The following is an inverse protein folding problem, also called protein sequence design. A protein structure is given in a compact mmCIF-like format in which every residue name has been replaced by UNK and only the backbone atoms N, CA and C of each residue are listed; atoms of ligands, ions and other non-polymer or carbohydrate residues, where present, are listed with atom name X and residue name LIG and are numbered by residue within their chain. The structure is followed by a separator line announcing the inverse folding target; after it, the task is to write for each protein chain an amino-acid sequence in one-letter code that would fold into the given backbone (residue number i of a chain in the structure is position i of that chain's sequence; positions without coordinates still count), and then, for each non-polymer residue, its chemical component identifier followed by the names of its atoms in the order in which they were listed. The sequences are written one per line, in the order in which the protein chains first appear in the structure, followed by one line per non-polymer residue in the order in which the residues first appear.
data_IF_974894521861
#
_entry.id   IF_974894521861
#
_cell.length_a   1.000
_cell.length_b   1.000
_cell.length_c   1.000
_cell.angle_alpha   90.00
_cell.angle_beta   90.00
_cell.angle_gamma   90.00
#
_symmetry.space_group_name_H-M   'P 1'
#
loop_
_entity.id
_entity.type
_entity.pdbx_description
1 polymer ?
#
# COMPACT_ATOMS: atom_id res chain seq x y z
N UNK A 1 59.04 -61.00 -52.73
CA UNK A 1 58.73 -60.79 -54.02
C UNK A 1 57.96 -59.57 -53.85
N UNK A 2 57.77 -58.43 -54.08
CA UNK A 2 57.19 -56.91 -54.18
C UNK A 2 55.79 -56.87 -53.39
N UNK A 3 55.12 -55.18 -53.44
CA UNK A 3 55.66 -53.77 -53.11
C UNK A 3 54.51 -53.22 -52.54
N UNK A 4 54.60 -52.28 -51.60
CA UNK A 4 53.61 -50.87 -51.80
C UNK A 4 51.96 -51.53 -51.79
N UNK A 5 51.49 -50.76 -50.32
CA UNK A 5 50.79 -49.54 -50.39
C UNK A 5 50.39 -48.69 -49.31
N UNK A 6 49.78 -47.74 -49.00
CA UNK A 6 49.70 -46.90 -47.93
C UNK A 6 48.55 -46.28 -47.55
N UNK A 7 48.26 -46.05 -46.00
CA UNK A 7 47.02 -44.83 -45.62
C UNK A 7 45.95 -45.29 -46.19
N UNK A 8 45.20 -45.16 -44.25
CA UNK A 8 43.82 -44.79 -44.39
C UNK A 8 42.56 -45.23 -43.50
N UNK A 9 43.21 -43.61 -42.18
CA UNK A 9 42.11 -43.33 -41.32
C UNK A 9 41.14 -44.20 -40.61
N UNK A 10 40.72 -43.37 -39.58
CA UNK A 10 39.75 -43.29 -38.67
C UNK A 10 38.64 -44.93 -38.20
N UNK A 11 39.25 -44.27 -36.76
CA UNK A 11 38.60 -45.14 -35.09
C UNK A 11 37.07 -43.89 -35.30
N UNK A 12 35.94 -44.49 -35.58
CA UNK A 12 35.24 -44.35 -34.78
C UNK A 12 33.88 -44.90 -33.70
N UNK A 13 34.72 -44.42 -32.76
CA UNK A 13 33.88 -45.18 -31.63
C UNK A 13 32.61 -44.60 -31.19
N UNK A 14 31.73 -45.39 -31.35
CA UNK A 14 29.83 -44.93 -31.23
C UNK A 14 30.30 -45.14 -29.55
N UNK A 15 30.01 -43.74 -29.41
CA UNK A 15 29.58 -43.11 -27.75
C UNK A 15 27.71 -42.96 -28.33
N UNK A 16 26.87 -43.81 -27.38
CA UNK A 16 25.56 -43.54 -27.30
C UNK A 16 25.25 -41.97 -26.83
N UNK A 17 24.52 -41.38 -27.48
CA UNK A 17 23.63 -40.25 -26.70
C UNK A 17 22.98 -40.71 -25.37
N UNK A 18 23.40 -40.29 -23.92
CA UNK A 18 22.49 -39.98 -23.06
C UNK A 18 21.58 -38.60 -22.86
N UNK A 19 20.46 -38.98 -23.32
CA UNK A 19 19.43 -38.27 -23.50
C UNK A 19 19.16 -38.18 -21.71
N UNK A 20 19.70 -36.85 -21.07
CA UNK A 20 18.89 -36.47 -20.05
C UNK A 20 17.55 -36.13 -20.46
N UNK A 21 16.89 -36.65 -19.32
CA UNK A 21 15.30 -36.48 -19.47
C UNK A 21 14.99 -35.55 -17.85
N UNK A 22 15.06 -34.44 -18.45
CA UNK A 22 14.34 -33.92 -17.98
C UNK A 22 13.46 -33.45 -17.93
N UNK A 23 12.83 -34.50 -16.72
CA UNK A 23 11.35 -34.58 -16.18
C UNK A 23 11.31 -33.84 -15.26
N UNK A 24 10.25 -32.84 -15.60
CA UNK A 24 10.06 -31.57 -14.43
C UNK A 24 9.38 -32.51 -13.87
N UNK A 25 9.66 -31.85 -12.26
CA UNK A 25 9.00 -32.61 -11.07
C UNK A 25 6.84 -32.72 -11.12
N UNK A 26 7.06 -34.07 -11.23
CA UNK A 26 5.73 -33.83 -11.21
C UNK A 26 5.04 -33.77 -9.61
N UNK A 27 4.33 -32.49 -9.58
CA UNK A 27 3.72 -32.17 -8.74
C UNK A 27 2.18 -33.01 -8.39
N UNK A 28 1.44 -33.39 -7.27
CA UNK A 28 0.13 -33.88 -7.05
C UNK A 28 -0.59 -33.42 -7.20
N UNK A 29 -1.65 -33.10 -7.51
CA UNK A 29 -2.64 -32.15 -7.17
C UNK A 29 -3.91 -32.72 -7.90
N UNK A 30 -4.52 -33.68 -6.45
CA UNK A 30 -5.57 -34.11 -6.65
C UNK A 30 -7.09 -33.77 -7.38
N UNK A 31 -7.28 -32.14 -6.66
CA UNK A 31 -8.66 -31.79 -6.23
C UNK A 31 -8.47 -30.96 -7.79
N UNK A 32 -6.99 -30.85 -8.44
CA UNK A 32 -7.30 -29.67 -9.10
C UNK A 32 -7.64 -28.09 -9.21
N UNK A 33 -7.38 -27.68 -8.15
CA UNK A 33 -7.61 -26.56 -7.66
C UNK A 33 -6.30 -25.71 -8.07
N UNK A 34 -4.86 -26.22 -8.74
CA UNK A 34 -3.79 -25.13 -8.55
C UNK A 34 -2.91 -25.22 -7.73
N UNK A 35 -3.01 -26.47 -6.46
CA UNK A 35 -2.26 -26.06 -4.97
C UNK A 35 -1.61 -27.79 -4.82
N UNK A 36 -0.77 -27.77 -4.54
CA UNK A 36 0.13 -29.21 -4.56
C UNK A 36 -0.84 -30.31 -3.50
N UNK A 37 -1.13 -30.86 -3.69
CA UNK A 37 -1.32 -32.24 -2.34
C UNK A 37 -1.12 -31.80 -1.08
N UNK A 38 0.56 -31.38 -1.31
CA UNK A 38 1.59 -32.25 -0.23
C UNK A 38 1.56 -30.43 0.44
N UNK A 39 1.65 -29.47 -0.10
CA UNK A 39 1.13 -28.16 0.56
C UNK A 39 0.25 -27.86 1.03
N UNK A 40 -1.00 -28.31 0.64
CA UNK A 40 -2.05 -28.96 1.20
C UNK A 40 -2.35 -29.47 2.82
N UNK A 41 -1.41 -30.35 3.00
CA UNK A 41 -1.31 -31.47 3.84
C UNK A 41 -0.43 -30.72 4.91
N UNK A 42 0.67 -29.70 4.58
CA UNK A 42 1.48 -29.40 5.37
C UNK A 42 0.61 -28.04 6.34
N UNK A 43 -0.12 -27.37 5.41
CA UNK A 43 -1.05 -26.58 6.32
C UNK A 43 -2.64 -26.70 6.55
N UNK A 44 -2.66 -27.92 6.70
CA UNK A 44 -3.97 -28.93 7.26
C UNK A 44 -5.24 -28.34 6.47
N UNK A 45 -5.13 -27.99 5.38
CA UNK A 45 -6.00 -27.54 4.02
C UNK A 45 -7.05 -28.36 2.85
N UNK A 46 -8.08 -28.21 2.97
CA UNK A 46 -8.69 -29.38 2.33
C UNK A 46 -9.89 -28.59 1.63
N UNK A 47 -10.16 -29.69 0.13
CA UNK A 47 -10.97 -29.29 -0.38
C UNK A 47 -10.82 -28.28 -1.85
N UNK A 48 -11.78 -28.82 -2.75
CA UNK A 48 -11.87 -28.01 -4.36
C UNK A 48 -11.18 -26.68 -4.13
N UNK A 49 -12.32 -26.32 -3.20
CA UNK A 49 -12.20 -24.95 -2.68
C UNK A 49 -10.81 -24.27 -2.11
N UNK A 50 -10.60 -24.47 -1.68
CA UNK A 50 -9.41 -24.23 -0.92
C UNK A 50 -8.65 -23.32 -1.20
N UNK A 51 -8.39 -23.10 -2.43
CA UNK A 51 -7.16 -22.50 -3.37
C UNK A 51 -7.82 -21.11 -3.35
N UNK A 52 -9.43 -20.69 -3.01
CA UNK A 52 -9.80 -19.55 -3.46
C UNK A 52 -10.25 -18.88 -1.82
N UNK A 53 -9.96 -19.52 -0.35
CA UNK A 53 -10.06 -19.03 0.37
C UNK A 53 -8.97 -18.54 0.75
N UNK A 54 -9.01 -17.31 1.64
CA UNK A 54 -8.05 -16.53 2.37
C UNK A 54 -8.25 -17.51 4.33
N UNK A 55 -7.39 -18.02 4.30
CA UNK A 55 -7.34 -19.20 5.63
C UNK A 55 -7.15 -18.32 6.52
N UNK A 56 -6.05 -17.28 6.79
CA UNK A 56 -5.44 -16.22 7.50
C UNK A 56 -6.25 -14.65 7.73
N UNK A 57 -7.08 -14.60 6.67
CA UNK A 57 -7.71 -13.22 6.60
C UNK A 57 -6.67 -11.91 6.80
N UNK A 58 -5.85 -12.21 5.57
CA UNK A 58 -4.58 -11.12 5.57
C UNK A 58 -4.71 -10.28 4.01
N UNK A 59 -6.26 -10.97 3.49
CA UNK A 59 -6.41 -10.67 1.73
C UNK A 59 -5.84 -11.30 0.98
N UNK A 60 -5.35 -11.92 0.95
CA UNK A 60 -4.05 -13.36 0.05
C UNK A 60 -5.22 -14.27 0.43
N UNK A 61 -5.55 -15.03 -0.92
CA UNK A 61 -5.88 -16.35 -1.28
C UNK A 61 -5.07 -17.47 -1.09
N UNK A 62 -4.86 -18.82 -0.64
CA UNK A 62 -4.17 -19.59 -0.84
C UNK A 62 -3.53 -20.24 -1.80
N UNK A 63 -4.03 -20.06 -2.80
CA UNK A 63 -3.71 -20.23 -4.38
C UNK A 63 -2.23 -18.79 -4.45
N UNK A 64 -2.48 -18.14 -4.12
CA UNK A 64 -1.61 -16.63 -4.31
C UNK A 64 -0.65 -16.72 -3.40
N UNK A 65 -0.87 -17.21 -2.20
CA UNK A 65 -0.06 -17.80 -1.06
C UNK A 65 0.68 -18.86 -1.45
N UNK A 66 0.74 -19.72 -2.32
CA UNK A 66 0.76 -20.67 -2.49
C UNK A 66 2.21 -20.84 -3.92
N UNK A 67 1.60 -19.66 -4.61
CA UNK A 67 2.89 -18.96 -5.66
C UNK A 67 3.76 -18.29 -4.52
N UNK A 68 3.40 -17.53 -4.14
CA UNK A 68 4.64 -16.46 -3.64
C UNK A 68 5.30 -17.42 -2.76
N UNK A 69 5.44 -18.85 -1.80
CA UNK A 69 5.69 -19.74 -1.14
C UNK A 69 5.36 -18.80 0.39
N UNK A 70 4.39 -18.42 0.69
CA UNK A 70 4.09 -18.08 2.09
C UNK A 70 3.24 -18.84 2.94
N UNK A 71 2.78 -18.82 3.77
CA UNK A 71 2.03 -19.69 4.74
C UNK A 71 0.86 -18.96 5.12
N UNK A 72 -0.25 -19.69 4.65
CA UNK A 72 -1.36 -19.86 4.23
C UNK A 72 -2.71 -19.85 6.02
N UNK A 73 -1.64 -19.78 6.88
CA UNK A 73 -2.59 -20.02 8.57
C UNK A 73 -1.45 -18.28 9.56
N UNK A 74 -1.06 -17.86 8.62
CA UNK A 74 -0.58 -16.50 9.31
C UNK A 74 -0.69 -15.54 8.50
N UNK A 75 -1.43 -14.59 8.80
CA UNK A 75 -1.29 -13.01 7.89
C UNK A 75 0.04 -12.32 7.73
N UNK A 76 1.54 -12.83 8.70
CA UNK A 76 2.77 -12.29 8.31
C UNK A 76 3.58 -13.39 8.70
N UNK A 77 3.92 -13.77 7.38
CA UNK A 77 4.55 -15.51 6.73
C UNK A 77 6.17 -14.90 8.33
N UNK A 78 6.79 -13.91 7.75
CA UNK A 78 7.78 -13.74 8.24
C UNK A 78 8.50 -12.89 9.35
N UNK A 79 7.53 -12.94 9.85
CA UNK A 79 6.98 -11.99 11.32
C UNK A 79 7.82 -10.62 11.08
N UNK A 80 7.78 -9.98 10.44
CA UNK A 80 8.52 -8.72 10.68
C UNK A 80 7.40 -7.56 10.74
N UNK A 81 6.37 -7.92 10.91
CA UNK A 81 5.69 -6.99 11.24
C UNK A 81 4.57 -6.23 10.40
N UNK A 82 4.68 -6.58 8.77
CA UNK A 82 4.45 -6.09 7.61
C UNK A 82 2.82 -7.63 6.92
N UNK A 83 1.85 -7.68 6.75
CA UNK A 83 0.65 -8.52 6.69
C UNK A 83 1.07 -9.01 5.20
N UNK A 84 1.22 -10.11 4.61
CA UNK A 84 2.08 -10.61 3.40
C UNK A 84 1.20 -9.90 2.39
N UNK A 85 -0.48 -10.15 2.59
CA UNK A 85 -0.92 -9.08 1.72
C UNK A 85 -0.59 -7.35 1.24
N UNK A 86 0.20 -6.75 2.41
CA UNK A 86 1.01 -5.62 2.10
C UNK A 86 2.51 -5.67 1.58
N UNK A 87 2.86 -6.71 1.41
CA UNK A 87 4.88 -7.14 1.46
C UNK A 87 4.71 -6.51 -0.18
N UNK A 88 5.58 -6.48 -0.68
CA UNK A 88 6.23 -6.56 -2.34
C UNK A 88 6.92 -7.55 -2.76
N UNK A 89 6.54 -9.06 -2.91
CA UNK A 89 7.13 -9.84 -3.12
C UNK A 89 8.18 -10.34 -4.16
N UNK A 90 7.65 -9.29 -5.24
CA UNK A 90 8.38 -9.36 -6.77
C UNK A 90 9.60 -8.12 -6.79
N UNK A 91 9.19 -6.92 -6.20
CA UNK A 91 9.89 -5.62 -5.72
C UNK A 91 9.98 -5.06 -6.96
N UNK A 92 8.84 -4.77 -7.36
CA UNK A 92 8.51 -3.94 -8.48
C UNK A 92 7.68 -2.55 -8.23
N UNK A 93 7.38 -2.30 -6.45
CA UNK A 93 6.94 -0.99 -6.19
C UNK A 93 5.57 -0.89 -5.70
N UNK A 94 5.23 -2.09 -6.16
CA UNK A 94 2.94 -2.07 -5.56
C UNK A 94 3.20 -3.77 -4.42
N UNK A 95 2.25 -3.50 -3.55
CA UNK A 95 2.05 -4.87 -2.43
C UNK A 95 1.44 -5.41 -3.41
N UNK A 96 1.08 -6.95 -3.04
CA UNK A 96 0.38 -7.96 -3.53
C UNK A 96 -0.99 -7.94 -3.36
N UNK A 97 -1.60 -7.07 -2.73
CA UNK A 97 -2.56 -6.91 -2.36
C UNK A 97 -3.21 -5.88 -3.38
N UNK A 98 -2.32 -5.04 -3.76
CA UNK A 98 -2.84 -3.68 -4.84
C UNK A 98 -2.51 -4.24 -5.91
N UNK A 99 -1.83 -5.26 -6.24
CA UNK A 99 -1.42 -6.24 -7.31
C UNK A 99 -2.76 -6.95 -7.90
N UNK A 100 -4.02 -7.37 -6.83
CA UNK A 100 -4.53 -8.30 -7.21
C UNK A 100 -5.85 -7.64 -7.60
N UNK A 101 -5.99 -6.53 -6.82
CA UNK A 101 -6.77 -5.30 -6.97
C UNK A 101 -6.79 -4.73 -8.74
N UNK A 102 -5.52 -4.80 -9.00
CA UNK A 102 -5.34 -4.36 -10.41
C UNK A 102 -5.24 -5.43 -11.19
N UNK A 103 -5.11 -6.47 -10.85
CA UNK A 103 -5.60 -7.79 -11.77
C UNK A 103 -3.86 -8.02 -12.33
N UNK A 104 -2.72 -7.96 -12.08
CA UNK A 104 -1.93 -8.02 -11.56
C UNK A 104 -1.41 -9.36 -10.92
N UNK A 105 -0.15 -9.95 -11.04
CA UNK A 105 0.39 -11.14 -10.39
C UNK A 105 1.52 -10.88 -9.38
N UNK A 106 1.70 -11.03 -8.20
CA UNK A 106 2.24 -10.89 -7.33
C UNK A 106 3.55 -11.44 -7.15
N UNK A 107 3.99 -12.66 -8.19
CA UNK A 107 4.83 -13.22 -7.96
C UNK A 107 5.89 -12.78 -9.41
N UNK A 108 5.74 -11.83 -9.98
CA UNK A 108 5.95 -11.35 -11.29
C UNK A 108 6.17 -10.19 -11.78
N UNK A 109 7.12 -8.92 -11.45
CA UNK A 109 7.13 -8.01 -11.37
C UNK A 109 6.49 -7.16 -13.16
N UNK A 110 6.19 -7.87 -14.14
CA UNK A 110 5.99 -7.58 -15.45
C UNK A 110 5.03 -8.89 -16.04
N UNK A 111 3.19 -8.11 -15.02
CA UNK A 111 2.25 -9.13 -15.66
C UNK A 111 1.78 -9.11 -16.94
N UNK A 112 1.71 -7.23 -17.10
CA UNK A 112 1.03 -7.35 -18.45
C UNK A 112 1.87 -6.17 -19.24
N UNK A 113 3.07 -6.05 -18.95
CA UNK A 113 4.07 -6.06 -20.34
C UNK A 113 5.33 -6.80 -19.87
N UNK A 114 6.39 -6.88 -20.72
CA UNK A 114 7.98 -7.16 -20.35
C UNK A 114 8.91 -6.03 -20.23
N UNK A 115 8.09 -4.77 -20.36
CA UNK A 115 9.32 -3.65 -20.33
C UNK A 115 8.92 -2.88 -19.57
N UNK A 116 7.81 -2.57 -18.79
CA UNK A 116 7.29 -1.98 -17.80
C UNK A 116 7.02 -2.63 -16.54
N UNK A 117 7.55 -2.04 -15.35
CA UNK A 117 7.64 -3.07 -14.69
C UNK A 117 5.93 -2.42 -14.06
N UNK A 118 4.90 -3.72 -12.95
CA UNK A 118 3.99 -3.31 -12.60
C UNK A 118 3.77 -2.07 -11.73
N UNK A 119 4.87 -2.00 -10.55
CA UNK A 119 4.64 -0.62 -9.91
C UNK A 119 4.97 0.42 -10.27
N UNK A 120 5.49 0.80 -12.22
CA UNK A 120 5.66 2.24 -13.02
C UNK A 120 4.28 1.83 -13.78
N UNK A 121 3.41 1.30 -13.75
CA UNK A 121 1.92 1.18 -13.96
C UNK A 121 1.40 2.53 -13.87
N UNK A 122 1.16 3.45 -14.88
CA UNK A 122 0.50 4.80 -14.16
C UNK A 122 -1.29 4.80 -14.73
N UNK A 123 -2.12 5.70 -13.97
CA UNK A 123 -3.56 5.59 -13.85
C UNK A 123 -3.38 6.27 -15.14
N UNK A 124 -4.90 6.77 -15.59
CA UNK A 124 -4.89 7.62 -16.58
C UNK A 124 -4.49 9.42 -16.50
N UNK A 125 -4.47 9.48 -15.07
CA UNK A 125 -3.95 11.10 -14.63
C UNK A 125 -2.40 11.09 -14.70
N UNK A 126 -1.87 9.85 -14.81
CA UNK A 126 -0.53 9.66 -15.36
C UNK A 126 -0.03 8.71 -13.90
N UNK A 127 -0.16 9.14 -12.65
CA UNK A 127 0.13 9.09 -11.38
C UNK A 127 0.81 7.31 -11.14
N UNK A 128 1.61 7.19 -10.92
CA UNK A 128 1.83 5.12 -10.52
C UNK A 128 1.04 4.70 -9.50
N UNK A 129 0.63 4.04 -9.66
CA UNK A 129 0.35 2.76 -9.06
C UNK A 129 0.84 2.87 -7.84
N UNK A 130 1.72 2.73 -7.35
CA UNK A 130 3.08 2.69 -6.39
C UNK A 130 2.84 4.13 -5.32
N UNK A 131 2.52 4.86 -5.97
CA UNK A 131 2.39 6.28 -5.51
C UNK A 131 1.18 6.89 -4.51
N UNK A 132 0.20 6.02 -4.96
CA UNK A 132 -1.07 6.65 -4.94
C UNK A 132 -1.58 6.29 -2.90
N UNK A 133 -2.34 7.20 -2.62
CA UNK A 133 -2.70 7.02 -1.20
C UNK A 133 -3.43 6.00 -1.03
N UNK A 134 -3.62 4.58 -0.39
CA UNK A 134 -3.88 3.68 0.48
C UNK A 134 -4.97 4.27 1.24
N UNK A 135 -4.17 4.39 2.41
CA UNK A 135 -5.21 5.15 3.70
C UNK A 135 -4.53 5.94 4.43
N UNK A 136 -5.04 7.29 4.78
CA UNK A 136 -4.81 8.37 5.44
C UNK A 136 -5.62 8.94 6.35
N UNK A 137 -5.24 8.74 7.56
CA UNK A 137 -6.00 9.14 8.86
C UNK A 137 -5.03 10.45 9.34
N UNK A 138 -5.95 11.51 9.59
CA UNK A 138 -5.25 12.91 10.47
C UNK A 138 -6.52 13.06 11.52
N UNK A 139 -5.44 13.50 12.56
CA UNK A 139 -6.12 13.91 13.61
C UNK A 139 -5.21 15.36 14.18
N UNK A 140 -6.42 16.37 14.32
CA UNK A 140 -5.85 17.91 14.65
C UNK A 140 -6.69 18.54 15.35
N UNK A 141 -6.01 18.98 16.67
CA UNK A 141 -6.65 19.81 17.85
C UNK A 141 -6.09 20.84 17.53
N UNK A 142 -6.73 22.15 17.15
CA UNK A 142 -5.81 23.84 17.72
C UNK A 142 -7.36 24.60 17.99
N UNK A 143 -6.89 24.76 19.49
CA UNK A 143 -7.58 25.98 20.43
C UNK A 143 -8.94 24.77 20.93
N UNK A 144 -10.19 25.64 20.42
CA UNK A 144 -11.55 24.95 20.00
C UNK A 144 -11.76 24.28 18.90
N UNK A 145 -10.40 24.11 17.85
CA UNK A 145 -11.34 23.42 16.92
C UNK A 145 -10.56 22.10 16.43
N UNK A 146 -10.79 21.87 15.94
CA UNK A 146 -10.80 20.31 15.83
C UNK A 146 -11.28 18.99 14.51
N UNK A 147 -10.37 18.27 13.79
CA UNK A 147 -10.83 17.20 13.34
C UNK A 147 -10.18 16.20 12.85
N UNK A 148 -11.04 15.32 12.52
CA UNK A 148 -10.84 13.59 12.42
C UNK A 148 -10.94 13.90 11.10
N UNK A 149 -10.11 13.20 10.21
CA UNK A 149 -10.10 13.13 8.83
C UNK A 149 -9.56 11.40 8.85
N UNK A 150 -10.48 10.54 8.00
CA UNK A 150 -9.84 9.27 7.23
C UNK A 150 -10.51 9.17 5.58
N UNK A 151 -9.47 8.98 5.05
CA UNK A 151 -9.66 8.45 3.61
C UNK A 151 -8.75 6.91 3.21
N UNK A 152 -9.95 6.06 2.64
CA UNK A 152 -9.28 5.04 2.57
C UNK A 152 -10.06 4.67 0.54
N UNK A 153 -9.04 4.17 0.20
CA UNK A 153 -8.87 3.91 -1.19
C UNK A 153 -8.74 2.21 -1.46
N UNK A 154 -10.53 1.78 -1.91
CA UNK A 154 -10.95 0.12 -2.14
C UNK A 154 -11.22 0.36 -3.43
N UNK A 155 -10.69 -0.70 -4.10
CA UNK A 155 -11.09 -1.34 -5.39
C UNK A 155 -11.62 0.29 -6.87
N UNK A 156 -10.79 1.01 -6.75
CA UNK A 156 -11.07 2.56 -7.52
C UNK A 156 -12.14 3.54 -6.65
N UNK A 157 -12.46 3.16 -5.61
CA UNK A 157 -13.87 4.31 -4.93
C UNK A 157 -12.66 4.58 -3.72
N UNK A 158 -12.96 5.68 -3.04
CA UNK A 158 -12.05 6.09 -1.59
C UNK A 158 -13.83 6.66 -1.05
N UNK A 159 -13.48 5.85 0.08
CA UNK A 159 -14.37 6.37 1.17
C UNK A 159 -13.77 7.05 2.10
N UNK A 160 -14.45 8.37 2.66
CA UNK A 160 -14.11 9.49 3.04
C UNK A 160 -15.12 9.44 4.18
N UNK A 161 -14.59 9.58 5.23
CA UNK A 161 -15.00 10.31 6.85
C UNK A 161 -14.36 11.70 7.44
N UNK A 162 -15.33 12.46 7.36
CA UNK A 162 -14.75 13.86 8.36
C UNK A 162 -15.57 13.90 9.49
N UNK A 163 -14.76 14.16 10.56
CA UNK A 163 -15.36 14.86 11.94
C UNK A 163 -14.93 16.23 12.00
N UNK A 164 -15.80 17.17 11.88
CA UNK A 164 -14.81 18.28 12.38
C UNK A 164 -15.56 19.30 13.62
N UNK A 165 -15.08 20.24 14.12
CA UNK A 165 -15.92 21.36 14.84
C UNK A 165 -14.78 22.37 14.64
N UNK A 166 -15.20 23.49 14.40
CA UNK A 166 -14.97 25.11 14.34
C UNK A 166 -14.16 25.01 13.16
N UNK A 167 -14.20 23.72 12.16
CA UNK A 167 -13.53 23.72 10.72
C UNK A 167 -14.88 23.44 9.48
N UNK A 168 -14.42 23.71 8.62
CA UNK A 168 -15.18 24.08 7.40
C UNK A 168 -14.60 22.79 5.94
N UNK A 169 -14.17 21.83 6.83
CA UNK A 169 -13.38 20.86 5.28
C UNK A 169 -14.63 20.00 4.58
N UNK A 170 -14.02 20.02 3.42
CA UNK A 170 -15.37 19.20 2.37
C UNK A 170 -14.12 18.16 1.97
N UNK A 171 -15.36 17.49 0.88
CA UNK A 171 -14.46 16.28 0.41
C UNK A 171 -13.78 16.69 -0.84
N UNK A 172 -13.83 18.21 -1.58
CA UNK A 172 -12.70 18.93 -2.54
C UNK A 172 -11.48 18.72 -1.82
N UNK A 173 -11.33 19.26 -0.59
CA UNK A 173 -10.30 19.79 0.29
C UNK A 173 -9.41 18.51 0.94
N UNK A 174 -9.81 17.66 0.76
CA UNK A 174 -9.47 15.82 1.03
C UNK A 174 -9.15 15.44 0.23
N UNK A 175 -9.60 15.60 -1.07
CA UNK A 175 -9.13 15.40 -2.54
C UNK A 175 -7.94 15.64 -3.26
N UNK A 176 -7.84 17.12 -3.10
CA UNK A 176 -6.60 17.68 -3.24
C UNK A 176 -5.42 17.27 -2.67
N UNK A 177 -5.46 17.52 -0.98
CA UNK A 177 -4.67 16.93 0.09
C UNK A 177 -4.17 15.47 -0.56
N UNK A 178 -5.40 14.65 -0.70
CA UNK A 178 -4.58 13.39 -1.16
C UNK A 178 -3.83 13.04 -1.91
N UNK A 179 -4.46 14.13 -3.54
CA UNK A 179 -3.15 14.53 -4.64
C UNK A 179 -2.08 14.97 -4.32
N UNK A 180 -2.06 16.13 -3.18
CA UNK A 180 -0.35 16.70 -3.13
C UNK A 180 0.33 15.67 -2.26
N UNK A 181 -0.45 14.36 -1.59
CA UNK A 181 0.50 13.46 -1.18
C UNK A 181 1.23 12.38 -1.84
N UNK A 182 0.10 11.95 -2.94
CA UNK A 182 0.91 11.03 -3.99
C UNK A 182 1.71 11.83 -5.05
N UNK A 183 1.98 13.22 -4.91
CA UNK A 183 3.27 13.68 -5.47
C UNK A 183 4.01 13.74 -4.38
N UNK A 184 3.93 14.13 -3.05
CA UNK A 184 5.12 14.12 -2.29
C UNK A 184 6.24 12.79 -2.40
N UNK A 185 5.72 11.63 -2.46
CA UNK A 185 6.15 10.39 -2.86
C UNK A 185 7.43 11.07 -4.56
N UNK A 186 6.60 11.29 -5.38
CA UNK A 186 7.33 10.92 -6.25
C UNK A 186 7.90 12.34 -6.09
N UNK A 187 7.91 13.31 -5.14
CA UNK A 187 9.52 13.92 -4.90
C UNK A 187 10.03 14.09 -4.19
N UNK A 188 9.78 12.72 -3.27
CA UNK A 188 10.57 12.51 -1.92
C UNK A 188 10.33 12.97 -0.94
N UNK A 189 9.62 13.59 -0.96
CA UNK A 189 9.87 14.50 0.48
C UNK A 189 9.76 13.82 1.95
N UNK A 190 10.67 14.89 2.77
CA UNK A 190 10.75 14.46 4.14
C UNK A 190 9.29 14.00 5.03
N UNK A 191 9.44 13.30 6.16
CA UNK A 191 8.38 13.57 7.06
C UNK A 191 7.69 15.16 7.55
N UNK A 192 8.93 15.76 7.48
CA UNK A 192 8.77 16.50 8.15
C UNK A 192 8.03 18.09 6.78
N UNK A 193 7.95 17.86 5.88
CA UNK A 193 7.80 18.40 4.64
C UNK A 193 6.57 18.17 4.30
N UNK A 194 5.72 17.07 4.30
CA UNK A 194 4.60 16.17 4.51
C UNK A 194 3.61 17.05 5.60
N UNK A 195 4.68 16.99 6.86
CA UNK A 195 3.60 18.17 8.03
C UNK A 195 3.77 19.64 7.67
N UNK A 196 4.78 19.85 7.02
CA UNK A 196 4.83 21.60 6.10
C UNK A 196 3.39 21.71 5.38
N UNK A 197 3.26 20.98 4.16
CA UNK A 197 2.44 20.56 2.98
C UNK A 197 1.27 20.53 3.86
N UNK A 198 0.43 19.86 5.17
CA UNK A 198 -0.40 19.62 5.85
C UNK A 198 -0.58 20.50 6.78
N UNK A 199 -0.11 21.31 7.19
CA UNK A 199 -0.06 22.37 8.33
C UNK A 199 -0.33 23.69 7.13
N UNK A 200 0.16 23.90 5.93
CA UNK A 200 -0.13 25.00 5.29
C UNK A 200 -1.89 24.48 4.65
N UNK A 201 -1.81 23.69 4.36
CA UNK A 201 -3.53 23.49 3.86
C UNK A 201 -4.57 23.29 4.33
N UNK A 202 -4.35 23.77 5.86
CA UNK A 202 -5.26 23.43 7.02
C UNK A 202 -5.39 24.81 7.69
N UNK A 203 -4.11 25.61 7.37
CA UNK A 203 -3.87 26.56 8.11
C UNK A 203 -3.88 26.83 9.56
N UNK A 204 -2.85 25.78 9.94
CA UNK A 204 -2.49 25.63 11.36
C UNK A 204 -1.70 26.63 11.75
N UNK A 205 -2.50 27.72 12.31
CA UNK A 205 -1.37 28.94 12.76
C UNK A 205 -0.73 29.13 14.64
N UNK A 206 -2.19 29.11 14.76
CA UNK A 206 -2.21 28.44 16.54
C UNK A 206 -1.05 27.75 17.23
N UNK A 207 -1.12 27.20 18.75
CA UNK A 207 -1.08 26.12 18.99
C UNK A 207 -1.81 24.68 18.45
N UNK A 208 -1.13 24.10 18.46
CA UNK A 208 -2.00 22.64 17.48
C UNK A 208 -1.45 21.37 17.88
N UNK A 209 -2.18 19.87 18.22
CA UNK A 209 -1.36 18.96 18.26
C UNK A 209 -1.73 18.31 16.76
N UNK A 210 -1.01 17.79 16.15
CA UNK A 210 -1.09 17.13 15.05
C UNK A 210 -1.20 15.29 15.20
N UNK A 211 -1.80 14.52 14.49
CA UNK A 211 -1.47 12.76 14.21
C UNK A 211 -1.61 12.53 12.97
N UNK A 212 -0.55 12.43 11.69
CA UNK A 212 -0.81 11.66 10.72
C UNK A 212 -0.59 10.15 10.63
N UNK A 213 -1.23 9.13 9.98
CA UNK A 213 -1.11 8.35 9.68
C UNK A 213 -1.35 7.66 8.05
N UNK A 214 -0.16 7.20 7.24
CA UNK A 214 -0.32 7.66 5.98
C UNK A 214 0.21 6.09 5.15
N UNK A 215 -0.49 5.18 4.47
CA UNK A 215 -0.47 4.16 3.77
C UNK A 215 -0.36 4.39 2.17
N UNK A 216 0.83 4.01 1.85
CA UNK A 216 0.93 4.19 0.14
C UNK A 216 0.67 3.06 -0.49
N UNK A 217 0.34 2.77 -1.89
CA UNK A 217 -0.56 1.39 -2.42
C UNK A 217 0.79 0.41 -2.51
N UNK A 218 2.33 1.17 -2.52
CA UNK A 218 3.62 0.47 -1.95
C UNK A 218 3.96 -0.75 -0.99
N UNK A 219 2.72 -0.05 0.58
CA UNK A 219 3.15 -0.61 1.05
C UNK A 219 4.08 0.26 2.46
N UNK A 220 4.69 1.20 1.69
CA UNK A 220 5.09 2.67 2.91
C UNK A 220 4.08 3.15 3.09
N UNK A 221 4.80 3.00 4.73
CA UNK A 221 3.62 3.61 6.13
C UNK A 221 4.45 4.38 6.28
N UNK A 222 3.71 5.72 6.51
CA UNK A 222 4.32 6.79 7.17
C UNK A 222 3.39 6.82 8.91
N UNK A 223 3.69 7.13 9.92
CA UNK A 223 2.89 7.48 11.52
C UNK A 223 4.14 8.62 11.82
N UNK A 224 3.33 10.02 11.85
CA UNK A 224 3.72 10.91 12.33
C UNK A 224 3.08 11.91 13.68
N UNK A 225 3.43 11.90 14.97
CA UNK A 225 2.73 12.76 15.57
C UNK A 225 3.39 14.13 15.94
N UNK A 226 2.74 15.23 16.07
CA UNK A 226 3.75 16.65 16.32
C UNK A 226 2.57 17.90 17.01
N UNK A 227 3.29 18.14 18.02
CA UNK A 227 2.42 19.58 19.02
C UNK A 227 3.30 20.37 18.59
N UNK A 228 2.71 21.58 18.61
CA UNK A 228 3.16 23.10 18.02
C UNK A 228 2.77 23.79 19.13
N UNK A 229 3.32 24.48 19.88
CA UNK A 229 3.14 25.62 20.55
C UNK A 229 3.55 26.90 20.48
N UNK A 230 2.77 27.96 20.56
CA UNK A 230 2.98 29.11 19.35
C UNK A 230 2.77 30.04 20.82
N UNK A 231 4.49 30.03 21.54
CA UNK A 231 4.90 31.32 22.57
C UNK A 231 4.48 32.80 21.84
N UNK A 232 3.72 32.94 23.27
CA UNK A 232 2.80 34.30 23.16
C UNK A 232 4.00 35.39 23.76
N UNK A 233 4.78 35.96 22.56
CA UNK A 233 6.16 36.53 22.96
C UNK A 233 4.88 38.01 22.53
N UNK A 234 4.67 38.42 23.50
CA UNK A 234 3.84 39.87 23.30
C UNK A 234 3.26 40.11 25.35
N UNK A 235 4.03 40.22 26.19
CA UNK A 235 3.92 40.50 27.17
C UNK A 235 4.96 42.16 27.11
N UNK A 236 3.88 42.84 26.57
CA UNK A 236 3.84 44.42 26.11
C UNK A 236 2.62 45.29 27.22
N UNK A 237 3.11 45.66 27.86
CA UNK A 237 2.14 46.63 29.18
C UNK A 237 0.78 47.13 28.59
N UNK A 238 -0.52 46.98 28.22
CA UNK A 238 -1.15 48.19 28.15
C UNK A 238 -2.51 47.72 29.09
N UNK A 239 -2.91 48.28 30.45
CA UNK A 239 -4.24 48.35 30.75
C UNK A 239 -4.82 49.11 30.09
N UNK A 240 -5.55 48.82 30.05
CA UNK A 240 -6.86 49.69 29.76
C UNK A 240 -8.34 48.54 30.02
N UNK A 241 -9.20 48.93 31.29
CA UNK A 241 -10.63 48.38 31.68
C UNK A 241 -11.85 49.01 30.38
N UNK A 242 -12.30 48.01 29.85
CA UNK A 242 -13.70 48.40 28.90
C UNK A 242 -14.52 47.14 29.42
N UNK A 243 -15.49 47.44 30.27
CA UNK A 243 -16.31 46.78 30.89
C UNK A 243 -17.61 47.53 29.31
N UNK A 244 -18.28 46.51 28.82
CA UNK A 244 -19.41 46.38 28.44
C UNK A 244 -19.52 45.18 28.03
N UNK A 245 -20.97 44.17 27.92
CA UNK A 245 -21.82 43.66 27.48
C UNK A 245 -21.39 42.02 27.09
N UNK A 246 -21.69 41.27 27.80
CA UNK A 246 -22.18 39.80 27.90
C UNK A 246 -22.86 39.94 26.76
N UNK A 247 -23.18 39.51 25.37
CA UNK A 247 -23.67 39.04 24.64
C UNK A 247 -23.22 37.46 24.79
N UNK A 248 -24.12 36.56 25.35
CA UNK A 248 -23.95 34.97 25.12
C UNK A 248 -24.42 35.10 23.79
N UNK A 249 -23.53 34.84 23.17
CA UNK A 249 -23.04 34.23 21.49
C UNK A 249 -23.56 32.73 21.97
N UNK A 250 -24.43 32.05 21.68
CA UNK A 250 -24.66 30.58 22.06
C UNK A 250 -23.60 30.16 20.73
N UNK A 251 -22.26 30.13 20.81
CA UNK A 251 -21.99 29.31 19.26
C UNK A 251 -22.12 28.01 19.19
N UNK A 252 -23.24 28.04 18.27
CA UNK A 252 -23.88 26.20 17.75
C UNK A 252 -22.67 26.60 16.74
N UNK A 253 -21.18 25.55 17.41
CA UNK A 253 -20.39 25.02 16.58
C UNK A 253 -21.07 23.87 16.87
N UNK A 254 -21.58 23.24 15.32
CA UNK A 254 -22.28 22.24 15.70
C UNK A 254 -21.36 21.18 14.98
N UNK A 255 -20.98 19.99 15.98
CA UNK A 255 -19.94 18.80 15.39
C UNK A 255 -20.57 18.56 13.90
N UNK A 256 -19.84 18.54 12.81
CA UNK A 256 -20.65 17.98 11.87
C UNK A 256 -19.48 16.12 11.14
N UNK A 257 -20.38 15.64 11.08
CA UNK A 257 -19.65 14.02 11.08
C UNK A 257 -20.45 14.10 9.44
N UNK A 258 -19.51 13.42 8.69
CA UNK A 258 -19.81 13.49 7.15
C UNK A 258 -18.86 11.89 6.78
N UNK A 259 -19.91 10.98 5.57
CA UNK A 259 -19.41 9.93 5.51
C UNK A 259 -19.79 10.01 4.15
N UNK A 260 -18.67 9.94 2.98
CA UNK A 260 -19.05 9.61 1.58
C UNK A 260 -18.59 8.76 1.02
N UNK A 261 -18.86 8.30 -0.22
CA UNK A 261 -18.38 7.70 -1.17
C UNK A 261 -18.57 7.99 -2.74
N UNK A 262 -16.97 7.98 -3.28
CA UNK A 262 -16.39 8.54 -4.40
C UNK A 262 -15.88 8.07 -4.92
N UNK A 263 -15.14 8.51 -6.11
CA UNK A 263 -14.27 7.73 -7.36
C UNK A 263 -13.03 7.83 -6.72
N UNK A 264 -12.00 7.41 -6.18
CA UNK A 264 -10.82 7.62 -5.80
C UNK A 264 -9.59 8.42 -6.36
N UNK A 265 -8.98 9.39 -6.38
CA UNK A 265 -7.86 10.61 -6.92
C UNK A 265 -7.05 9.38 -7.62
#
# INVERSE_FOLDING_TARGET
MKKFLAVGLATTLLLSAGAQVDAKPKFIDKNKNGIEDKWEKKYKLKGKNVAKLDTDKDGLNNFVEYKLSLNPTKKDTNKNGVADALEDTDRDGISNATELDLGLKPYTAYSKSKKVKDGNLKDTDGVKWSEKVRELEISVESGKKEFELEYEKKKGKAKIKLKQKGYNLDQATVRALVTDLQKAIDDNLTEDQILDLIQSRFELTDTYEIEVELEYMNGDEFEIEREVEVDDEDDADDEEMIDEDDQDDEDQDEDQDVVVEVPAV
#
